data_IF_761415018644
#
_entry.id   IF_761415018644
#
_cell.length_a   1.000
_cell.length_b   1.000
_cell.length_c   1.000
_cell.angle_alpha   90.00
_cell.angle_beta   90.00
_cell.angle_gamma   90.00
#
_symmetry.space_group_name_H-M   'P 1'
#
loop_
_entity.id
_entity.type
_entity.pdbx_description
1 polymer ?
#
# COMPACT_ATOMS: atom_id res chain seq x y z
N UNK A 1 2.41 27.24 8.01
CA UNK A 1 4.56 26.58 7.37
C UNK A 1 4.38 25.52 6.79
N UNK A 2 3.85 24.31 6.69
CA UNK A 2 3.48 23.41 5.99
C UNK A 2 2.55 23.37 4.41
N UNK A 3 1.80 24.32 4.43
CA UNK A 3 1.53 24.68 3.59
C UNK A 3 2.16 24.84 1.96
N UNK A 4 3.06 25.42 2.80
CA UNK A 4 4.08 26.23 1.32
C UNK A 4 5.19 25.56 0.74
N UNK A 5 5.75 23.61 1.11
CA UNK A 5 5.99 22.66 1.00
C UNK A 5 5.61 21.98 -0.16
N UNK A 6 3.70 21.76 0.07
CA UNK A 6 3.03 21.03 -1.57
C UNK A 6 3.10 22.07 -2.46
N UNK A 7 3.43 22.78 -2.59
CA UNK A 7 3.51 24.04 -3.77
C UNK A 7 5.06 24.58 -4.51
N UNK A 8 5.93 23.51 -3.70
CA UNK A 8 7.19 23.55 -4.78
C UNK A 8 7.35 22.76 -5.81
N UNK A 9 7.52 23.27 -7.12
CA UNK A 9 7.86 22.33 -8.21
C UNK A 9 8.96 21.09 -7.40
N UNK A 10 8.09 20.04 -7.69
CA UNK A 10 8.93 18.75 -7.06
C UNK A 10 9.95 18.65 -7.74
N UNK A 11 11.15 18.97 -7.21
CA UNK A 11 12.78 18.49 -7.81
C UNK A 11 12.68 16.65 -7.52
N UNK A 12 12.67 16.20 -9.24
CA UNK A 12 12.67 14.91 -9.22
C UNK A 12 13.17 13.90 -7.97
N UNK A 13 14.22 14.94 -7.64
CA UNK A 13 14.82 14.00 -6.49
C UNK A 13 14.13 13.75 -5.31
N UNK A 14 13.43 15.00 -4.74
CA UNK A 14 12.63 14.97 -3.75
C UNK A 14 11.94 13.97 -3.72
N UNK A 15 10.92 14.04 -4.66
CA UNK A 15 10.28 12.65 -4.54
C UNK A 15 10.55 11.36 -4.79
N UNK A 16 12.03 10.77 -4.91
CA UNK A 16 12.47 9.84 -5.23
C UNK A 16 13.30 9.04 -3.14
N UNK A 17 13.79 10.59 -2.88
CA UNK A 17 14.16 10.29 -1.55
C UNK A 17 13.16 10.20 -0.43
N UNK A 18 11.91 11.00 -0.53
CA UNK A 18 10.38 10.32 -0.53
C UNK A 18 9.76 9.12 -0.41
N UNK A 19 9.77 9.12 -1.41
CA UNK A 19 9.53 6.92 -2.01
C UNK A 19 10.19 6.30 -1.22
N UNK A 20 12.11 6.56 -0.75
CA UNK A 20 12.45 5.84 -0.09
C UNK A 20 12.05 5.65 1.31
N UNK A 21 12.03 6.33 2.05
CA UNK A 21 11.71 6.70 3.32
C UNK A 21 10.52 6.09 3.48
N UNK A 22 9.62 6.36 2.40
CA UNK A 22 8.01 5.36 2.86
C UNK A 22 8.17 4.38 3.11
N UNK A 23 8.94 3.62 1.75
CA UNK A 23 9.03 2.09 1.63
C UNK A 23 9.67 1.47 2.81
N UNK A 24 11.42 2.45 3.33
CA UNK A 24 11.88 1.39 4.54
C UNK A 24 10.81 1.84 5.77
N UNK A 25 10.34 3.13 6.17
CA UNK A 25 9.87 2.92 7.32
C UNK A 25 8.35 2.00 7.58
N UNK A 26 7.82 1.78 6.07
CA UNK A 26 6.51 0.87 5.99
C UNK A 26 6.92 -0.48 5.96
N UNK A 27 7.95 -0.92 5.86
CA UNK A 27 8.73 -2.12 5.76
C UNK A 27 9.20 -1.85 7.49
N UNK A 28 9.61 -1.67 7.72
CA UNK A 28 9.79 -1.40 9.28
C UNK A 28 8.91 -1.80 10.43
N UNK A 29 7.67 -1.24 10.30
CA UNK A 29 6.32 -1.29 11.08
C UNK A 29 6.11 -2.76 10.99
N UNK A 30 5.69 -3.29 9.49
CA UNK A 30 5.56 -4.29 9.26
C UNK A 30 6.33 -5.58 10.07
N UNK A 31 7.64 -5.25 10.80
CA UNK A 31 8.89 -6.00 10.74
C UNK A 31 9.49 -6.93 9.61
N UNK A 32 9.44 -6.07 8.40
CA UNK A 32 9.86 -6.93 7.12
C UNK A 32 11.69 -6.31 7.43
N UNK A 33 12.37 -7.35 7.21
CA UNK A 33 14.07 -7.19 7.14
C UNK A 33 14.26 -6.30 5.52
N UNK A 34 14.90 -5.14 5.60
CA UNK A 34 14.96 -4.61 4.75
C UNK A 34 15.88 -3.46 5.10
N UNK A 35 16.98 -3.01 3.30
CA UNK A 35 17.93 -2.15 3.50
C UNK A 35 17.25 -0.84 2.88
N UNK A 36 18.16 0.29 3.00
CA UNK A 36 18.18 1.15 1.83
C UNK A 36 18.62 1.44 0.58
N UNK A 37 19.97 0.68 0.77
CA UNK A 37 20.74 0.29 -0.13
C UNK A 37 19.96 -1.01 -1.23
N UNK A 38 19.15 -1.45 -0.81
CA UNK A 38 18.14 -2.52 -1.62
C UNK A 38 17.29 -1.84 -2.62
N UNK A 39 16.70 -1.01 -1.71
CA UNK A 39 15.06 0.16 -2.19
C UNK A 39 16.45 0.71 -3.21
N UNK A 40 17.66 1.47 -3.22
CA UNK A 40 18.28 2.33 -4.04
C UNK A 40 18.39 1.63 -5.27
N UNK A 41 19.08 0.40 -4.83
CA UNK A 41 19.10 -0.55 -6.15
C UNK A 41 17.95 -0.72 -7.07
N UNK A 42 16.65 -0.93 -6.29
CA UNK A 42 15.18 -0.85 -7.10
C UNK A 42 14.62 0.40 -7.61
N UNK A 43 15.03 1.07 -7.34
CA UNK A 43 14.94 2.64 -7.40
C UNK A 43 15.67 3.46 -9.04
N UNK A 44 16.97 2.61 -8.55
CA UNK A 44 17.93 2.67 -9.77
C UNK A 44 17.82 1.62 -11.44
N UNK A 45 16.68 0.98 -11.08
CA UNK A 45 16.05 0.06 -12.31
C UNK A 45 17.21 -1.48 -12.22
N UNK A 46 17.43 -1.73 -11.27
CA UNK A 46 18.11 -3.15 -10.65
C UNK A 46 16.79 -3.90 -10.21
N UNK A 47 17.14 -4.98 -11.06
CA UNK A 47 15.84 -6.06 -11.15
C UNK A 47 16.40 -6.86 -9.63
N UNK A 48 15.23 -7.42 -8.86
CA UNK A 48 15.00 -7.45 -7.54
C UNK A 48 15.37 -9.11 -7.34
N UNK A 49 16.63 -9.13 -5.85
CA UNK A 49 16.99 -10.51 -5.80
C UNK A 49 16.69 -10.73 -4.60
N UNK A 50 15.70 -11.85 -5.13
CA UNK A 50 14.82 -12.38 -4.06
C UNK A 50 13.66 -12.34 -3.05
N UNK A 51 13.26 -12.67 -2.81
CA UNK A 51 11.87 -12.02 -1.81
C UNK A 51 11.16 -11.14 -1.42
N UNK A 52 12.42 -10.82 -0.23
CA UNK A 52 12.61 -9.37 -0.20
C UNK A 52 12.81 -7.90 -0.41
N UNK A 53 13.48 -7.89 -2.13
CA UNK A 53 13.50 -7.47 -3.11
C UNK A 53 12.68 -7.20 -3.84
N UNK A 54 11.88 -8.04 -3.80
CA UNK A 54 10.82 -8.55 -4.43
C UNK A 54 9.21 -7.50 -4.15
N UNK A 55 9.38 -8.11 -2.29
CA UNK A 55 8.58 -6.82 -1.98
C UNK A 55 8.89 -5.61 -1.85
N UNK A 56 9.82 -5.01 -1.70
CA UNK A 56 10.39 -3.69 -2.41
C UNK A 56 9.86 -2.63 -3.77
N UNK A 57 10.03 -3.85 -4.71
CA UNK A 57 9.85 -3.54 -6.13
C UNK A 57 8.40 -3.43 -6.25
N UNK A 58 7.46 -4.83 -5.47
CA UNK A 58 5.86 -4.15 -5.54
C UNK A 58 5.36 -3.18 -4.55
N UNK A 59 5.87 -2.84 -3.91
CA UNK A 59 6.06 -1.16 -2.89
C UNK A 59 6.00 0.00 -3.67
N UNK A 60 7.26 0.06 -4.76
CA UNK A 60 8.07 0.90 -5.66
C UNK A 60 6.54 1.31 -6.85
N UNK A 61 6.24 0.15 -7.37
CA UNK A 61 4.97 0.17 -8.06
C UNK A 61 3.29 -0.04 -7.35
N UNK A 62 3.38 0.55 -6.58
CA UNK A 62 2.50 0.77 -5.34
C UNK A 62 2.24 2.17 -5.60
N UNK A 63 3.50 2.67 -4.72
CA UNK A 63 3.68 4.05 -5.01
C UNK A 63 3.39 4.86 -6.03
N UNK A 64 3.93 4.22 -6.89
CA UNK A 64 4.03 4.62 -8.47
C UNK A 64 2.49 4.44 -9.00
N UNK A 65 1.96 3.73 -9.06
CA UNK A 65 0.01 3.53 -8.92
C UNK A 65 -0.68 4.98 -8.55
N UNK A 66 0.08 5.30 -6.63
CA UNK A 66 -1.15 5.78 -6.33
C UNK A 66 -0.66 7.46 -6.49
N UNK A 67 0.65 7.98 -7.31
CA UNK A 67 0.99 8.68 -7.37
C UNK A 67 0.63 9.71 -8.67
N UNK A 68 -0.25 9.06 -9.48
CA UNK A 68 -0.67 8.87 -10.42
C UNK A 68 -2.28 9.67 -10.57
N UNK A 69 -2.72 10.75 -11.01
CA UNK A 69 -4.08 11.60 -10.45
C UNK A 69 -5.35 10.75 -11.41
N UNK A 70 -4.76 9.86 -12.04
CA UNK A 70 -5.28 9.19 -12.87
C UNK A 70 -6.41 8.17 -11.83
N UNK A 71 -5.63 7.53 -11.21
CA UNK A 71 -5.97 6.43 -10.41
C UNK A 71 -6.77 7.07 -9.29
N UNK A 72 -8.02 7.50 -9.64
CA UNK A 72 -9.07 8.33 -8.27
C UNK A 72 -9.19 6.74 -7.08
N UNK A 73 -9.17 6.97 -5.62
CA UNK A 73 -9.75 6.42 -4.69
C UNK A 73 -11.42 5.43 -5.16
N UNK A 74 -11.34 4.61 -5.98
CA UNK A 74 -12.21 3.70 -5.87
C UNK A 74 -11.98 2.13 -5.66
N UNK A 75 -13.36 1.55 -5.20
CA UNK A 75 -13.15 -0.14 -4.71
C UNK A 75 -12.47 -0.54 -5.74
N UNK A 76 -12.13 -0.60 -7.49
CA UNK A 76 -11.53 -1.24 -7.91
C UNK A 76 -9.66 -0.82 -8.03
N UNK A 77 -9.90 0.09 -7.76
CA UNK A 77 -8.41 0.74 -7.64
C UNK A 77 -7.63 0.76 -6.43
N UNK A 78 -8.31 0.01 -5.50
CA UNK A 78 -8.16 -0.12 -3.92
C UNK A 78 -7.68 -1.70 -4.24
N UNK A 79 -8.68 -2.44 -5.10
CA UNK A 79 -8.57 -3.64 -5.21
C UNK A 79 -6.87 -3.89 -6.15
N UNK A 80 -6.56 -3.36 -6.91
CA UNK A 80 -5.63 -3.29 -7.82
C UNK A 80 -4.65 -2.69 -7.39
N UNK A 81 -4.62 -1.79 -6.41
CA UNK A 81 -2.77 -1.44 -5.46
C UNK A 81 -3.01 -2.80 -4.93
N UNK A 82 -3.84 -3.21 -3.91
CA UNK A 82 -3.77 -4.73 -3.23
C UNK A 82 -3.10 -5.79 -4.27
N UNK A 83 -3.48 -5.77 -5.76
CA UNK A 83 -2.87 -7.03 -6.21
C UNK A 83 -1.13 -6.75 -6.72
N UNK A 84 -0.88 -4.99 -6.91
CA UNK A 84 0.19 -4.38 -7.13
C UNK A 84 1.03 -4.63 -5.86
N UNK A 85 0.97 -4.35 -4.95
CA UNK A 85 1.69 -4.52 -3.61
C UNK A 85 1.85 -5.38 -2.46
N UNK A 86 0.78 -6.58 -2.87
CA UNK A 86 0.56 -7.13 -1.46
C UNK A 86 -0.03 -8.72 -1.96
N UNK A 87 -0.45 -8.84 -3.08
CA UNK A 87 -1.60 -10.24 -2.99
C UNK A 87 -0.43 -11.50 -3.14
N UNK A 88 0.62 -11.46 -4.29
CA UNK A 88 1.66 -11.93 -4.51
C UNK A 88 2.54 -12.65 -3.17
N UNK A 89 2.68 -12.10 -2.04
CA UNK A 89 2.99 -11.54 -0.78
C UNK A 89 2.38 -12.48 0.52
N UNK A 90 1.18 -13.09 0.07
CA UNK A 90 0.36 -13.51 0.91
C UNK A 90 -0.16 -15.27 0.85
N UNK A 91 0.01 -15.77 1.99
CA UNK A 91 -0.21 -17.42 1.81
C UNK A 91 -1.58 -17.12 0.86
N UNK A 92 -1.85 -18.53 -0.01
CA UNK A 92 -3.15 -18.60 -0.79
C UNK A 92 -4.64 -18.22 0.10
N UNK A 93 -4.70 -18.91 1.08
CA UNK A 93 -5.64 -19.12 2.52
C UNK A 93 -5.94 -17.78 2.85
N UNK A 94 -5.19 -16.65 2.70
CA UNK A 94 -5.35 -15.13 3.34
C UNK A 94 -5.15 -14.49 2.20
N UNK A 95 -5.03 -14.71 1.19
CA UNK A 95 -5.42 -13.94 -0.31
C UNK A 95 -7.01 -14.13 -0.87
N UNK A 96 -7.15 -13.06 -1.63
CA UNK A 96 -8.78 -12.42 -2.28
C UNK A 96 -9.23 -13.41 -2.97
N UNK A 97 -10.14 -13.95 -2.90
CA UNK A 97 -11.40 -14.90 -3.69
C UNK A 97 -10.93 -14.64 -4.91
N UNK A 98 -11.23 -14.96 -6.10
CA UNK A 98 -11.19 -14.56 -7.89
C UNK A 98 -12.33 -13.95 -7.32
N UNK A 99 -12.48 -12.81 -8.30
CA UNK A 99 -13.67 -11.76 -8.29
C UNK A 99 -14.10 -11.27 -6.79
N UNK A 100 -13.17 -11.79 -5.80
CA UNK A 100 -14.27 -10.61 -4.39
C UNK A 100 -12.90 -9.47 -3.81
N UNK A 101 -13.63 -8.00 -3.74
CA UNK A 101 -12.70 -7.27 -3.56
C UNK A 101 -11.82 -7.14 -2.02
N UNK A 102 -12.60 -8.40 -1.18
CA UNK A 102 -12.41 -7.70 0.10
C UNK A 102 -12.31 -9.07 1.09
N UNK A 103 -11.59 -9.23 2.37
CA UNK A 103 -11.08 -10.33 2.57
C UNK A 103 -12.66 -11.29 2.90
N UNK A 104 -12.51 -12.90 3.20
CA UNK A 104 -13.95 -13.25 3.38
C UNK A 104 -14.16 -14.07 4.51
N UNK A 105 -13.49 -13.75 5.58
CA UNK A 105 -12.94 -14.36 6.82
C UNK A 105 -12.66 -13.52 8.10
N UNK A 106 -12.54 -13.63 9.70
CA UNK A 106 -12.36 -12.71 10.45
C UNK A 106 -10.75 -12.71 10.62
N UNK A 107 -10.45 -12.03 10.65
CA UNK A 107 -9.15 -10.85 11.15
C UNK A 107 -8.86 -10.13 12.64
N UNK A 108 -8.01 -10.64 13.24
CA UNK A 108 -7.27 -9.95 14.54
C UNK A 108 -6.02 -9.26 14.13
N UNK A 109 -6.60 -8.13 14.67
CA UNK A 109 -5.69 -6.88 15.00
C UNK A 109 -4.72 -7.32 15.78
N UNK A 110 -3.55 -7.59 16.08
CA UNK A 110 -2.79 -7.99 17.25
C UNK A 110 -1.71 -6.42 17.04
N UNK A 111 -2.21 -6.20 18.69
CA UNK A 111 -1.14 -4.64 19.31
C UNK A 111 -0.80 -5.78 20.47
N UNK A 112 0.32 -4.70 21.10
CA UNK A 112 1.34 -5.13 22.67
C UNK A 112 0.12 -6.01 23.49
N UNK A 113 -0.68 -5.07 23.32
CA UNK A 113 -1.74 -5.74 24.90
C UNK A 113 -3.08 -6.23 24.67
N UNK A 114 -3.44 -5.90 23.44
CA UNK A 114 -5.23 -6.27 23.20
C UNK A 114 -5.40 -6.90 21.51
N UNK A 115 -5.81 -7.26 21.55
CA UNK A 115 -6.57 -8.44 20.14
C UNK A 115 -7.91 -7.62 19.87
N UNK A 116 -7.85 -6.97 18.91
CA UNK A 116 -8.98 -6.43 18.31
C UNK A 116 -9.44 -7.23 16.75
N UNK A 117 -10.85 -7.30 16.91
CA UNK A 117 -11.28 -7.97 16.26
C UNK A 117 -11.77 -7.03 15.00
N UNK A 118 -11.48 -7.37 13.82
CA UNK A 118 -11.47 -6.33 12.89
C UNK A 118 -13.04 -6.59 12.95
N UNK A 119 -13.40 -5.47 11.64
CA UNK A 119 -15.03 -5.37 11.41
C UNK A 119 -15.74 -7.28 11.02
N UNK A 120 -16.60 -7.48 11.20
CA UNK A 120 -17.23 -8.31 10.25
C UNK A 120 -17.35 -8.52 9.02
N UNK A 121 -16.97 -9.41 8.63
CA UNK A 121 -16.02 -9.26 6.79
C UNK A 121 -17.38 -9.38 5.71
N UNK A 122 -18.76 -9.64 6.26
CA UNK A 122 -20.05 -9.72 5.70
C UNK A 122 -20.12 -7.78 5.86
N UNK A 123 -19.89 -6.80 6.38
CA UNK A 123 -19.82 -5.53 6.63
C UNK A 123 -19.04 -4.61 5.52
N UNK A 124 -18.00 -5.62 5.03
CA UNK A 124 -16.68 -4.64 4.57
C UNK A 124 -17.37 -3.95 2.82
N UNK A 125 -18.15 -4.68 2.10
CA UNK A 125 -18.87 -4.23 1.43
C UNK A 125 -19.19 -2.83 1.14
N UNK A 126 -20.68 -2.83 2.10
CA UNK A 126 -21.09 -1.56 2.36
C UNK A 126 -20.38 -0.14 2.84
N UNK A 127 -19.15 -0.67 4.00
CA UNK A 127 -18.42 0.55 4.16
C UNK A 127 -17.03 0.76 3.59
N UNK A 128 -16.98 0.10 2.93
CA UNK A 128 -15.90 0.43 1.43
C UNK A 128 -16.30 1.69 1.08
N UNK A 129 -17.81 1.10 0.11
CA UNK A 129 -18.72 2.02 -0.92
C UNK A 129 -18.74 2.89 -0.15
N UNK A 130 -19.18 3.27 1.58
CA UNK A 130 -19.40 4.72 1.98
C UNK A 130 -18.45 5.32 2.15
N UNK A 131 -17.21 4.82 2.32
CA UNK A 131 -15.39 5.35 2.67
C UNK A 131 -15.56 5.72 1.00
N UNK A 132 -15.42 4.99 0.35
CA UNK A 132 -15.23 5.32 -1.21
C UNK A 132 -15.81 7.04 -1.39
N UNK A 133 -17.23 6.75 -1.44
CA UNK A 133 -18.69 7.89 -1.73
C UNK A 133 -18.29 8.86 -0.88
N UNK A 134 -17.77 8.59 0.65
CA UNK A 134 -16.95 9.68 1.17
C UNK A 134 -15.86 10.55 0.78
N UNK A 135 -14.83 9.96 0.08
CA UNK A 135 -13.37 10.70 -0.22
C UNK A 135 -13.88 11.36 -1.52
N UNK A 136 -14.97 10.80 -2.08
CA UNK A 136 -15.03 11.15 -3.83
C UNK A 136 -16.27 12.29 -4.02
N UNK A 137 -17.01 12.04 -2.68
CA UNK A 137 -18.15 13.83 -2.47
C UNK A 137 -16.97 15.29 -2.36
N UNK A 138 -17.61 15.61 -3.40
CA UNK A 138 -16.91 16.78 -3.32
C UNK A 138 -17.26 17.85 -2.35
N UNK A 139 -16.20 18.05 -1.29
CA UNK A 139 -16.77 19.04 -0.13
C UNK A 139 -17.11 20.70 -0.64
#
# INVERSE_FOLDING_TARGET
>A
MLLKMLSTPQNKNYGIEAMEKEIYSTLEIESIDSSRESIRKIFKGYAPDGQQENRIYSMKKGLEFICSKENRITEENIHRLYNIAIADFLDEDSRLKDGSFYRHDTVYIVGEEIEHMGIAFEKIPEYMKTLVDFINCDG
#
